data_IF_851831461201
#
_entry.id   IF_851831461201
#
_cell.length_a   1.000
_cell.length_b   1.000
_cell.length_c   1.000
_cell.angle_alpha   90.00
_cell.angle_beta   90.00
_cell.angle_gamma   90.00
#
_symmetry.space_group_name_H-M   'P 1'
#
loop_
_entity.id
_entity.type
_entity.pdbx_description
1 polymer ?
#
# COMPACT_ATOMS: atom_id res chain seq x y z
N UNK A 1 -3.05 -13.08 28.50
CA UNK A 1 -1.89 -12.17 28.00
C UNK A 1 -2.63 -12.74 26.57
N UNK A 2 -3.48 -11.69 25.61
CA UNK A 2 -3.59 -11.91 24.16
C UNK A 2 -2.14 -11.66 23.86
N UNK A 3 -2.01 -11.87 22.33
CA UNK A 3 -0.67 -11.53 22.28
C UNK A 3 -0.94 -10.47 21.11
N UNK A 4 -0.53 -9.31 21.22
CA UNK A 4 -1.02 -8.20 20.49
C UNK A 4 -0.05 -8.61 19.01
N UNK A 5 0.87 -8.75 18.64
CA UNK A 5 1.01 -9.23 17.21
C UNK A 5 0.20 -10.13 16.44
N UNK A 6 -0.77 -10.54 16.39
CA UNK A 6 -1.53 -11.28 15.68
C UNK A 6 -3.11 -11.15 15.46
N UNK A 7 -3.29 -9.66 15.76
CA UNK A 7 -4.51 -8.96 15.13
C UNK A 7 -4.82 -8.70 13.63
N UNK A 8 -6.01 -8.62 13.17
CA UNK A 8 -6.30 -8.15 12.07
C UNK A 8 -6.31 -6.32 12.10
N UNK A 9 -5.94 -5.86 11.49
CA UNK A 9 -5.54 -4.39 11.45
C UNK A 9 -6.86 -3.77 11.11
N UNK A 10 -7.09 -3.03 11.61
CA UNK A 10 -8.45 -2.13 11.59
C UNK A 10 -7.88 -1.19 10.50
N UNK A 11 -7.46 -1.11 9.27
CA UNK A 11 -7.05 0.39 8.38
C UNK A 11 -8.42 0.93 7.73
N UNK A 12 -8.36 1.95 8.32
CA UNK A 12 -9.77 3.31 7.28
C UNK A 12 -8.75 3.51 6.43
N UNK A 13 -7.73 3.95 6.47
CA UNK A 13 -7.23 5.19 5.66
C UNK A 13 -6.00 4.74 5.15
N UNK A 14 -5.83 4.47 3.55
CA UNK A 14 -4.44 4.50 2.87
C UNK A 14 -4.00 5.38 2.20
N UNK A 15 -2.84 6.16 2.61
CA UNK A 15 -2.04 7.18 1.59
C UNK A 15 -0.72 6.54 0.54
N UNK A 16 -1.20 7.02 -0.70
CA UNK A 16 -0.07 6.66 -1.19
C UNK A 16 0.69 8.06 -1.43
N UNK A 17 1.99 8.35 -0.90
CA UNK A 17 2.98 9.68 -0.89
C UNK A 17 3.94 9.78 -2.40
N UNK A 18 3.75 10.15 -3.31
CA UNK A 18 4.87 9.74 -4.46
C UNK A 18 5.40 11.26 -4.46
N UNK A 19 6.71 10.72 -4.78
CA UNK A 19 8.05 12.04 -5.62
C UNK A 19 8.52 11.23 -6.73
N UNK A 20 8.18 12.36 -7.70
CA UNK A 20 8.88 12.46 -8.58
C UNK A 20 10.06 12.47 -8.79
N UNK A 21 11.23 11.90 -9.22
CA UNK A 21 12.60 11.12 -9.39
C UNK A 21 13.04 12.34 -10.18
N UNK A 22 14.09 13.64 -9.25
CA UNK A 22 15.03 14.71 -10.27
C UNK A 22 13.88 15.65 -10.16
N UNK A 23 12.79 16.16 -9.56
CA UNK A 23 12.03 17.14 -9.33
C UNK A 23 11.52 17.37 -7.72
N UNK A 24 10.57 18.54 -7.50
CA UNK A 24 10.11 18.62 -6.09
C UNK A 24 8.76 18.31 -6.29
N UNK A 25 8.36 17.48 -7.69
CA UNK A 25 6.77 17.57 -7.49
C UNK A 25 6.81 16.41 -6.75
N UNK A 26 5.21 16.56 -5.82
CA UNK A 26 5.06 15.62 -4.42
C UNK A 26 3.90 15.45 -4.65
N UNK A 27 2.71 14.59 -4.33
CA UNK A 27 1.12 14.37 -4.25
C UNK A 27 0.72 13.37 -3.57
N UNK A 28 0.01 12.73 -2.71
CA UNK A 28 -1.00 12.05 -2.31
C UNK A 28 -2.22 11.35 -3.13
N UNK A 29 -2.24 9.83 -2.62
CA UNK A 29 -3.28 9.41 -3.32
C UNK A 29 -4.01 8.81 -2.66
N UNK A 30 -5.46 9.27 -2.23
CA UNK A 30 -6.11 8.91 -0.61
C UNK A 30 -6.50 7.74 -1.08
N UNK A 31 -7.17 6.73 -0.27
CA UNK A 31 -8.62 6.11 0.13
C UNK A 31 -8.70 5.99 1.43
N UNK A 32 -10.23 6.23 2.02
CA UNK A 32 -10.62 6.87 2.97
C UNK A 32 -11.78 6.28 3.31
N UNK A 33 -12.07 5.39 4.40
CA UNK A 33 -13.45 4.74 4.74
C UNK A 33 -13.17 4.43 6.08
N UNK A 34 -13.99 5.61 6.61
CA UNK A 34 -13.86 5.73 8.66
C UNK A 34 -14.81 4.75 9.08
N UNK A 35 -15.99 3.76 8.03
CA UNK A 35 -16.53 3.16 9.19
C UNK A 35 -16.05 1.59 8.64
N UNK A 36 -15.57 1.11 8.29
CA UNK A 36 -14.80 0.05 7.56
C UNK A 36 -15.38 -0.75 6.39
N UNK A 37 -15.64 -1.80 6.04
CA UNK A 37 -15.99 -2.66 5.24
C UNK A 37 -17.14 -2.97 6.02
N UNK A 38 -18.06 -2.94 4.53
CA UNK A 38 -19.48 -3.44 4.86
C UNK A 38 -20.24 -1.89 5.53
N UNK A 39 -19.77 -0.77 5.78
CA UNK A 39 -20.30 0.21 6.33
C UNK A 39 -20.92 1.50 4.95
N UNK A 40 -20.63 2.57 5.43
CA UNK A 40 -21.13 3.47 3.80
C UNK A 40 -19.94 3.32 2.56
N UNK A 41 -20.29 3.61 1.48
CA UNK A 41 -19.15 3.96 0.55
C UNK A 41 -17.70 4.58 1.19
N UNK A 42 -16.90 4.46 0.60
CA UNK A 42 -15.82 5.24 0.89
C UNK A 42 -15.86 6.69 1.11
N UNK A 43 -15.39 7.64 1.57
CA UNK A 43 -15.41 8.99 1.60
C UNK A 43 -14.34 9.31 0.51
N UNK A 44 -13.30 8.73 0.14
CA UNK A 44 -12.52 8.99 -0.55
C UNK A 44 -11.86 7.86 -1.60
N UNK A 45 -11.64 8.08 -2.41
CA UNK A 45 -10.92 6.60 -3.32
C UNK A 45 -10.31 7.32 -4.55
N UNK A 46 -9.17 7.95 -4.00
CA UNK A 46 -8.83 8.63 -5.39
C UNK A 46 -7.96 7.94 -6.36
N UNK A 47 -7.75 8.97 -7.53
CA UNK A 47 -6.76 8.01 -8.81
C UNK A 47 -5.65 8.23 -8.86
N UNK A 48 -5.24 6.91 -8.91
CA UNK A 48 -3.17 7.73 -9.66
C UNK A 48 -2.95 7.98 -10.89
N UNK A 49 -2.90 9.16 -10.33
CA UNK A 49 -1.99 9.77 -11.86
C UNK A 49 -0.74 10.24 -11.94
N UNK A 50 0.09 9.43 -13.10
CA UNK A 50 1.24 9.68 -13.56
C UNK A 50 1.76 10.31 -14.57
N UNK A 51 2.38 11.49 -14.59
CA UNK A 51 3.49 11.64 -15.83
C UNK A 51 4.13 10.01 -16.86
N UNK A 52 3.56 10.25 -17.98
CA UNK A 52 5.01 9.18 -19.09
C UNK A 52 6.18 9.59 -19.10
N UNK A 53 6.59 8.15 -18.87
CA UNK A 53 8.60 8.12 -19.13
C UNK A 53 9.08 8.80 -17.96
N UNK A 54 8.32 8.75 -16.36
CA UNK A 54 9.02 9.43 -15.45
C UNK A 54 9.44 8.09 -14.03
N UNK A 55 9.72 8.66 -13.33
CA UNK A 55 10.27 7.62 -12.02
C UNK A 55 9.94 8.17 -10.60
N UNK A 56 9.13 7.42 -10.10
CA UNK A 56 8.50 8.17 -8.72
C UNK A 56 8.91 6.83 -7.74
N UNK A 57 9.39 8.11 -6.50
CA UNK A 57 8.96 7.13 -5.63
C UNK A 57 7.84 7.53 -4.74
N UNK A 58 7.76 6.29 -4.04
CA UNK A 58 6.04 5.89 -3.25
C UNK A 58 6.14 5.26 -1.95
N UNK A 59 5.73 5.76 -0.95
CA UNK A 59 5.99 5.54 0.18
C UNK A 59 3.91 5.29 0.70
N UNK A 60 3.54 4.47 1.57
CA UNK A 60 2.48 4.09 1.77
C UNK A 60 2.09 4.40 3.46
N UNK A 61 1.25 5.01 4.08
CA UNK A 61 0.98 5.02 5.45
C UNK A 61 -0.66 4.97 5.48
N UNK A 62 -0.81 4.27 6.88
CA UNK A 62 -1.93 3.69 7.02
C UNK A 62 -2.83 4.18 8.82
N UNK A 63 -3.75 4.47 8.79
CA UNK A 63 -4.43 5.16 9.45
C UNK A 63 -5.62 4.50 9.89
N UNK A 64 -5.84 4.84 11.26
CA UNK A 64 -7.08 3.65 11.81
C UNK A 64 -7.82 5.31 12.66
N UNK A 65 -8.63 6.07 11.69
CA UNK A 65 -9.64 6.97 12.23
C UNK A 65 -10.79 6.47 12.69
N UNK A 66 -11.11 5.57 12.38
CA UNK A 66 -12.55 5.23 13.56
C UNK A 66 -12.56 5.44 15.15
N UNK A 67 -10.95 5.69 15.68
CA UNK A 67 -10.82 5.76 17.19
C UNK A 67 -10.37 7.03 17.54
N UNK A 68 -10.07 7.41 18.66
CA UNK A 68 -9.83 8.72 19.43
C UNK A 68 -8.67 8.64 20.53
N UNK A 69 -7.42 8.74 20.56
CA UNK A 69 -6.42 9.89 19.37
C UNK A 69 -6.63 8.80 18.09
N UNK A 70 -6.62 9.14 16.88
CA UNK A 70 -6.37 7.96 15.34
C UNK A 70 -4.97 7.56 16.02
N UNK A 71 -4.92 6.51 15.16
CA UNK A 71 -3.99 4.99 15.47
C UNK A 71 -2.95 5.21 13.81
N UNK A 72 -2.20 5.28 14.26
CA UNK A 72 -1.36 4.97 13.13
C UNK A 72 -0.55 3.75 12.74
N UNK A 73 -1.39 3.13 12.10
CA UNK A 73 -1.02 1.73 12.04
C UNK A 73 0.08 1.23 10.96
N UNK A 74 0.89 2.65 10.41
CA UNK A 74 2.20 2.69 9.62
C UNK A 74 2.93 1.90 10.78
N UNK A 75 3.01 2.25 11.78
CA UNK A 75 3.93 2.15 12.67
C UNK A 75 3.70 0.57 13.31
N UNK A 76 2.84 0.38 13.47
CA UNK A 76 2.19 -1.25 14.15
C UNK A 76 3.07 -2.18 12.75
N UNK A 77 3.01 -1.74 11.26
CA UNK A 77 3.19 -2.45 10.10
C UNK A 77 4.98 -2.45 10.38
N UNK A 78 5.62 -2.00 10.96
CA UNK A 78 6.51 -1.38 10.73
C UNK A 78 7.42 -1.88 11.61
N UNK A 79 7.07 -2.11 13.09
CA UNK A 79 7.18 -3.12 14.10
C UNK A 79 7.20 -4.67 13.88
N UNK A 80 6.22 -5.00 13.08
CA UNK A 80 5.89 -5.97 12.50
C UNK A 80 5.59 -6.71 11.00
N UNK A 81 7.08 -5.62 10.62
CA UNK A 81 7.72 -6.08 9.17
C UNK A 81 7.71 -7.33 8.84
N UNK A 82 8.44 -8.27 9.90
CA UNK A 82 8.67 -9.78 9.77
C UNK A 82 7.04 -10.70 9.31
N UNK A 83 6.07 -10.04 9.45
CA UNK A 83 4.90 -10.42 9.33
C UNK A 83 4.24 -10.12 8.25
N UNK A 84 4.51 -8.80 7.77
CA UNK A 84 3.60 -8.22 7.04
C UNK A 84 4.26 -8.37 5.25
N UNK A 85 3.17 -7.99 4.44
CA UNK A 85 3.69 -7.89 2.88
C UNK A 85 2.49 -6.95 2.03
N UNK A 86 3.28 -5.98 1.29
CA UNK A 86 2.71 -5.20 0.77
C UNK A 86 2.52 -5.99 -0.53
N UNK A 87 1.77 -5.95 -1.45
CA UNK A 87 1.56 -6.65 -2.80
C UNK A 87 1.41 -5.50 -3.79
N UNK A 88 1.82 -4.39 -4.87
CA UNK A 88 1.97 -3.62 -5.45
C UNK A 88 1.79 -4.14 -7.18
N UNK A 89 0.30 -4.38 -7.41
CA UNK A 89 -0.20 -4.90 -8.75
C UNK A 89 -0.81 -4.46 -9.84
N UNK A 90 0.42 -3.67 -11.09
CA UNK A 90 -0.19 -3.01 -12.02
C UNK A 90 -0.72 -3.76 -13.17
N UNK A 91 -2.09 -3.74 -13.81
CA UNK A 91 -2.71 -4.44 -14.22
C UNK A 91 -3.20 -2.87 -15.47
N UNK A 92 -2.49 -3.38 -17.12
CA UNK A 92 -3.21 -2.43 -18.27
C UNK A 92 -2.57 -1.16 -17.99
N UNK A 93 -2.18 -0.50 -17.13
CA UNK A 93 -1.31 0.50 -17.08
C UNK A 93 0.29 0.07 -17.50
N UNK A 94 0.93 1.15 -18.29
CA UNK A 94 2.67 0.99 -17.95
C UNK A 94 3.39 1.92 -16.83
N UNK A 95 2.94 0.79 -15.87
CA UNK A 95 3.69 1.22 -14.16
C UNK A 95 4.28 -0.55 -14.05
N UNK A 96 5.61 -0.23 -13.56
CA UNK A 96 6.70 -1.08 -13.31
C UNK A 96 6.87 -0.76 -11.71
N UNK A 97 6.75 -1.97 -10.92
CA UNK A 97 6.73 -1.55 -9.54
C UNK A 97 7.78 -2.15 -9.00
N UNK A 98 8.49 -1.46 -8.08
CA UNK A 98 10.24 -2.30 -7.66
C UNK A 98 9.62 -1.63 -5.73
N UNK A 99 9.54 -2.75 -5.04
CA UNK A 99 9.72 -2.62 -3.35
C UNK A 99 10.87 -2.40 -2.94
N UNK A 100 11.14 -1.73 -2.01
CA UNK A 100 12.61 -1.02 -1.70
C UNK A 100 13.19 -1.25 -0.53
N UNK A 101 11.76 -1.81 0.62
CA UNK A 101 12.18 -1.89 2.14
C UNK A 101 12.01 -3.61 2.01
N UNK A 102 12.93 -4.14 3.42
CA UNK A 102 12.70 -5.18 3.41
C UNK A 102 12.93 -5.44 4.81
N UNK A 103 12.38 -6.51 5.79
CA UNK A 103 12.25 -6.58 6.92
C UNK A 103 13.50 -7.44 7.17
N UNK A 104 13.87 -7.63 9.05
CA UNK A 104 14.80 -8.41 9.13
C UNK A 104 15.76 -9.63 9.03
N UNK A 105 14.78 -10.36 8.24
CA UNK A 105 15.37 -11.35 7.05
C UNK A 105 15.34 -11.53 6.03
N UNK A 106 15.58 -9.89 5.47
CA UNK A 106 15.47 -9.62 4.09
C UNK A 106 13.97 -10.24 2.77
N UNK A 107 13.10 -9.95 3.66
CA UNK A 107 11.97 -10.28 2.98
C UNK A 107 11.19 -9.06 2.50
N UNK A 108 10.69 -8.75 1.70
CA UNK A 108 10.22 -7.54 0.83
C UNK A 108 8.90 -7.30 2.26
N UNK A 109 8.75 -5.82 3.00
CA UNK A 109 7.78 -5.03 3.48
C UNK A 109 7.10 -4.39 2.62
N UNK A 110 6.82 -3.57 1.75
CA UNK A 110 6.54 -2.60 0.42
C UNK A 110 6.08 -1.52 1.07
N UNK A 111 6.50 -1.18 2.07
CA UNK A 111 5.98 0.34 2.50
C UNK A 111 6.43 1.56 1.74
N UNK A 112 7.89 1.43 1.11
CA UNK A 112 8.83 2.05 -0.03
C UNK A 112 8.91 0.83 -1.48
N UNK A 113 8.45 1.51 -2.31
CA UNK A 113 8.54 1.90 -3.94
C UNK A 113 9.25 2.80 -4.32
N UNK A 114 9.45 1.80 -5.46
CA UNK A 114 9.64 2.73 -6.61
C UNK A 114 9.25 2.91 -8.29
N UNK A 115 8.24 3.43 -8.47
CA UNK A 115 7.57 3.48 -9.59
C UNK A 115 7.89 3.74 -11.24
N UNK A 116 8.26 3.03 -12.17
CA UNK A 116 8.96 3.38 -13.32
C UNK A 116 7.26 3.46 -14.57
N UNK A 117 7.34 5.15 -15.20
CA UNK A 117 5.86 4.76 -16.21
C UNK A 117 6.90 4.56 -17.62
N UNK A 118 5.64 4.11 -18.79
CA UNK A 118 5.67 4.15 -19.65
C UNK A 118 5.21 5.13 -20.64
N UNK A 119 4.63 5.03 -21.92
CA UNK A 119 3.70 5.44 -22.75
C UNK A 119 2.87 5.46 -22.11
N UNK A 120 1.76 7.04 -22.19
CA UNK A 120 0.50 7.15 -21.69
C UNK A 120 -0.41 5.43 -21.49
N UNK A 121 -1.21 5.40 -20.72
CA UNK A 121 -1.93 4.43 -20.96
C UNK A 121 -3.28 4.63 -19.53
N UNK A 122 -3.87 3.25 -19.25
CA UNK A 122 -4.76 3.35 -18.63
C UNK A 122 -5.14 2.00 -17.88
N UNK A 123 -4.86 1.91 -16.71
CA UNK A 123 -5.36 0.33 -16.30
C UNK A 123 -5.77 0.52 -14.82
N UNK A 124 -5.05 -0.36 -13.86
CA UNK A 124 -5.10 -0.25 -12.39
C UNK A 124 -4.13 -0.29 -11.55
N UNK A 125 -3.78 -0.02 -10.31
CA UNK A 125 -2.60 -1.05 -9.17
C UNK A 125 -3.32 -1.74 -8.33
N UNK A 126 -3.46 -2.40 -8.12
CA UNK A 126 -4.07 -3.01 -6.71
C UNK A 126 -2.99 -3.09 -5.92
N UNK A 127 -3.30 -3.01 -4.68
CA UNK A 127 -2.44 -2.39 -3.47
C UNK A 127 -2.91 -3.07 -2.17
N UNK A 128 -2.30 -4.61 -2.04
CA UNK A 128 -2.68 -5.33 -1.06
C UNK A 128 -1.87 -5.88 0.15
N UNK A 129 -2.19 -5.65 1.00
CA UNK A 129 -1.50 -6.24 2.14
C UNK A 129 -2.10 -7.21 3.03
N UNK A 130 -0.87 -8.03 3.11
CA UNK A 130 -0.88 -9.33 3.87
C UNK A 130 -0.41 -9.20 5.10
N UNK A 131 -1.42 -9.73 5.74
CA UNK A 131 -0.42 -10.65 7.52
C UNK A 131 -0.41 -12.02 7.60
N UNK A 132 0.77 -12.31 7.74
CA UNK A 132 1.72 -13.94 7.99
C UNK A 132 2.25 -13.94 9.04
N UNK A 133 1.50 -14.11 10.39
CA UNK A 133 2.60 -14.15 11.36
C UNK A 133 3.42 -15.07 11.34
N UNK A 134 4.60 -14.80 11.52
CA UNK A 134 5.53 -16.07 11.92
C UNK A 134 5.50 -17.72 10.21
N UNK A 135 4.94 -17.12 9.03
CA UNK A 135 4.88 -17.76 7.90
C UNK A 135 5.53 -16.63 6.57
N UNK A 136 5.84 -15.87 6.68
CA UNK A 136 6.33 -15.09 5.62
C UNK A 136 7.83 -15.67 5.09
N UNK A 137 7.64 -15.98 4.05
CA UNK A 137 8.69 -16.33 3.35
C UNK A 137 8.70 -15.52 1.71
N UNK A 138 10.16 -15.44 0.96
CA UNK A 138 10.58 -15.24 0.31
C UNK A 138 9.82 -15.82 -1.20
N UNK A 139 9.05 -15.02 -1.91
CA UNK A 139 8.64 -15.53 -2.87
C UNK A 139 6.83 -16.11 -2.78
N UNK A 140 6.68 -15.79 -1.44
CA UNK A 140 4.69 -15.90 -1.24
C UNK A 140 4.15 -15.33 -2.51
N UNK A 141 2.95 -16.20 -2.56
CA UNK A 141 1.89 -15.27 -3.11
C UNK A 141 1.08 -14.19 -2.36
N UNK A 142 0.57 -13.56 -3.24
CA UNK A 142 -0.63 -12.59 -2.77
C UNK A 142 -2.04 -13.06 -1.98
N UNK A 143 -2.07 -14.50 -2.42
CA UNK A 143 -2.68 -15.23 -1.39
C UNK A 143 -3.10 -15.95 -0.33
N UNK A 144 -1.58 -15.88 0.12
CA UNK A 144 -1.18 -16.40 1.42
C UNK A 144 -1.04 -14.88 2.65
N UNK A 145 -1.62 -16.08 3.89
CA UNK A 145 -1.74 -14.66 5.02
C UNK A 145 -3.36 -14.56 4.93
N UNK A 146 -3.83 -13.81 5.98
CA UNK A 146 -5.33 -12.86 6.02
C UNK A 146 -5.30 -11.67 4.96
N UNK A 147 -5.44 -11.07 4.60
CA UNK A 147 -6.14 -9.87 4.25
C UNK A 147 -6.02 -8.85 4.93
N UNK A 148 -5.53 -7.77 4.99
CA UNK A 148 -5.94 -6.40 6.18
C UNK A 148 -6.16 -5.03 4.72
N UNK A 149 -5.69 -5.25 3.69
CA UNK A 149 -6.07 -4.60 2.55
C UNK A 149 -6.32 -4.67 1.32
N UNK A 150 -7.27 -4.69 0.71
CA UNK A 150 -7.40 -5.27 -0.63
C UNK A 150 -8.10 -3.75 -1.65
N UNK A 151 -7.18 -3.10 -2.33
CA UNK A 151 -7.47 -1.77 -3.09
C UNK A 151 -7.33 -2.09 -4.26
N UNK A 152 -8.42 -1.80 -5.46
CA UNK A 152 -8.09 -1.64 -6.48
C UNK A 152 -7.97 -0.24 -7.40
N UNK A 153 -6.97 0.82 -7.30
CA UNK A 153 -6.91 2.24 -7.57
C UNK A 153 -7.17 2.20 -9.49
N UNK A 154 -7.88 2.69 -9.84
CA UNK A 154 -7.50 3.43 -11.06
C UNK A 154 -6.20 3.85 -11.38
N UNK A 155 -5.73 3.75 -11.73
CA UNK A 155 -4.12 4.69 -12.88
C UNK A 155 -3.87 4.34 -14.01
N UNK A 156 -3.58 5.66 -14.10
CA UNK A 156 -3.77 6.31 -15.79
C UNK A 156 -2.08 6.99 -15.75
N UNK A 157 -1.46 6.67 -16.59
CA UNK A 157 -0.22 7.62 -17.15
C UNK A 157 -1.06 8.37 -18.14
N UNK A 158 -0.86 10.05 -18.03
CA UNK A 158 -0.87 11.32 -19.00
C UNK A 158 -0.34 12.78 -18.58
#
# INVERSE_FOLDING_TARGET
KENPGNEEELITTVVLSFQEIGTTDAFNVVFRDTDGEGGNPPTSFDEIVLKPNADYTCSISLLNESVSPVENITDEIEEEADDHEFFLLPAGANISITRTDVDSKNLPVGLNSTWETGAASTGTVRVVLKHKPGSKAAGDAVTKGETDIDLNFTAKVQ
#
